data_IF_885197283801
#
_entry.id   IF_885197283801
#
_cell.length_a   1.000
_cell.length_b   1.000
_cell.length_c   1.000
_cell.angle_alpha   90.00
_cell.angle_beta   90.00
_cell.angle_gamma   90.00
#
_symmetry.space_group_name_H-M   'P 1'
#
loop_
_entity.id
_entity.type
_entity.pdbx_description
1 polymer ?
#
# COMPACT_ATOMS: atom_id res chain seq x y z
N UNK A 1 -25.91 -18.50 -8.04
CA UNK A 1 -25.11 -18.47 -9.27
C UNK A 1 -24.80 -16.60 -9.43
N UNK A 2 -23.67 -16.96 -10.19
CA UNK A 2 -23.37 -15.68 -10.69
C UNK A 2 -24.74 -14.55 -10.91
N UNK A 3 -24.71 -13.44 -11.21
CA UNK A 3 -25.82 -12.32 -11.69
C UNK A 3 -25.14 -10.86 -11.51
N UNK A 4 -25.50 -9.78 -12.50
CA UNK A 4 -25.09 -8.50 -12.57
C UNK A 4 -26.11 -7.56 -12.68
N UNK A 5 -26.13 -6.91 -11.65
CA UNK A 5 -27.14 -5.77 -11.22
C UNK A 5 -26.77 -4.13 -11.33
N UNK A 6 -27.76 -3.70 -12.29
CA UNK A 6 -27.57 -2.74 -12.56
C UNK A 6 -28.22 -1.60 -11.32
N UNK A 7 -27.38 -0.47 -10.50
CA UNK A 7 -28.53 0.18 -10.18
C UNK A 7 -28.47 1.88 -10.36
N UNK A 8 -29.51 2.47 -11.15
CA UNK A 8 -29.71 4.16 -11.56
C UNK A 8 -29.37 4.78 -10.25
N UNK A 9 -28.87 5.59 -9.82
CA UNK A 9 -29.30 6.07 -8.45
C UNK A 9 -29.77 7.56 -8.73
N UNK A 10 -30.03 8.04 -9.79
CA UNK A 10 -30.50 9.01 -10.16
C UNK A 10 -31.97 9.61 -9.90
N UNK A 11 -32.47 10.90 -9.54
CA UNK A 11 -33.57 11.26 -8.81
C UNK A 11 -34.94 10.71 -8.98
N UNK A 12 -34.97 9.90 -9.89
CA UNK A 12 -36.59 9.82 -10.45
C UNK A 12 -37.06 8.58 -10.68
N UNK A 13 -36.37 7.60 -10.15
CA UNK A 13 -37.28 6.08 -10.07
C UNK A 13 -37.66 5.38 -8.62
N UNK A 14 -38.95 5.85 -8.30
CA UNK A 14 -39.62 4.83 -7.72
C UNK A 14 -39.21 4.00 -6.14
N UNK A 15 -39.31 4.62 -4.80
CA UNK A 15 -39.03 4.78 -3.38
C UNK A 15 -38.09 4.75 -3.24
N UNK A 16 -37.91 6.18 -2.34
CA UNK A 16 -36.67 6.22 -1.02
C UNK A 16 -36.17 4.94 -0.52
N UNK A 17 -35.04 4.36 -1.18
CA UNK A 17 -33.89 4.01 -0.33
C UNK A 17 -33.27 5.20 -0.36
N UNK A 18 -33.31 5.64 1.09
CA UNK A 18 -32.48 7.05 1.75
C UNK A 18 -31.16 7.10 1.66
N UNK A 19 -30.58 6.99 0.05
CA UNK A 19 -29.49 7.63 -0.55
C UNK A 19 -29.69 8.69 -0.86
N UNK A 20 -28.55 9.53 -0.32
CA UNK A 20 -28.20 11.17 -0.92
C UNK A 20 -27.32 11.31 -2.33
N UNK A 21 -26.46 10.53 -2.89
CA UNK A 21 -25.86 10.52 -3.36
C UNK A 21 -26.10 9.87 -4.79
N UNK A 22 -26.03 10.83 -5.73
CA UNK A 22 -26.62 10.12 -7.01
C UNK A 22 -25.48 9.23 -7.64
N UNK A 23 -25.94 8.33 -9.25
CA UNK A 23 -24.30 8.19 -9.71
C UNK A 23 -25.29 6.72 -10.49
N UNK A 24 -24.73 5.89 -10.99
CA UNK A 24 -24.60 4.56 -11.65
C UNK A 24 -23.62 3.42 -10.71
N UNK A 25 -24.50 2.20 -10.94
CA UNK A 25 -23.38 1.19 -9.91
C UNK A 25 -23.65 -0.11 -10.40
N UNK A 26 -22.93 -0.71 -11.58
CA UNK A 26 -23.26 -2.19 -11.62
C UNK A 26 -22.29 -3.15 -10.59
N UNK A 27 -23.16 -3.73 -9.88
CA UNK A 27 -22.54 -4.60 -8.85
C UNK A 27 -22.98 -6.08 -10.04
N UNK A 28 -21.25 -6.99 -9.92
CA UNK A 28 -21.10 -8.28 -9.90
C UNK A 28 -21.19 -8.91 -8.95
N UNK A 29 -22.25 -9.96 -8.97
CA UNK A 29 -22.21 -10.73 -8.03
C UNK A 29 -21.36 -12.55 -8.87
N UNK A 30 -20.23 -12.95 -8.21
CA UNK A 30 -19.83 -13.95 -8.44
C UNK A 30 -20.23 -15.07 -7.48
N UNK A 31 -20.64 -15.98 -8.17
CA UNK A 31 -21.05 -17.52 -7.40
C UNK A 31 -19.76 -18.01 -6.89
N UNK A 32 -19.04 -18.22 -6.19
CA UNK A 32 -17.71 -19.28 -5.77
C UNK A 32 -18.15 -20.60 -5.15
N UNK A 33 -17.56 -21.58 -5.73
CA UNK A 33 -18.27 -23.02 -4.75
C UNK A 33 -17.11 -23.49 -3.97
N UNK A 34 -17.84 -23.70 -2.74
CA UNK A 34 -17.11 -23.83 -1.46
C UNK A 34 -16.05 -24.95 -1.81
N UNK A 35 -16.66 -25.98 -2.92
CA UNK A 35 -15.71 -27.17 -3.03
C UNK A 35 -15.26 -27.11 -4.27
N UNK A 36 -15.31 -26.11 -5.13
CA UNK A 36 -14.66 -26.46 -6.58
C UNK A 36 -12.74 -26.34 -6.18
N UNK A 37 -12.34 -27.45 -6.86
CA UNK A 37 -10.59 -27.55 -6.63
C UNK A 37 -10.37 -26.06 -6.91
N UNK A 38 -10.33 -26.01 -8.35
CA UNK A 38 -9.80 -24.69 -8.53
C UNK A 38 -9.98 -23.19 -8.01
N UNK A 39 -10.46 -23.08 -7.77
CA UNK A 39 -11.22 -21.91 -7.11
C UNK A 39 -10.20 -22.20 -5.48
N UNK A 40 -10.18 -23.21 -4.97
CA UNK A 40 -9.58 -23.19 -3.36
C UNK A 40 -8.19 -23.43 -3.67
N UNK A 41 -7.63 -23.78 -5.02
CA UNK A 41 -5.97 -23.84 -5.57
C UNK A 41 -5.91 -21.69 -5.90
N UNK A 42 -6.83 -21.21 -6.16
CA UNK A 42 -6.54 -19.75 -6.40
C UNK A 42 -6.19 -19.37 -4.52
N UNK A 43 -7.84 -19.55 -4.01
CA UNK A 43 -7.59 -19.09 -2.45
C UNK A 43 -6.47 -18.93 -2.29
N UNK A 44 -5.59 -20.10 -1.82
CA UNK A 44 -3.96 -20.66 -0.92
C UNK A 44 -3.43 -19.69 -1.54
N UNK A 45 -3.77 -19.95 -3.17
CA UNK A 45 -2.28 -18.86 -4.03
C UNK A 45 -2.22 -17.61 -3.58
N UNK A 46 -3.56 -16.71 -3.27
CA UNK A 46 -3.83 -15.54 -2.68
C UNK A 46 -3.40 -15.17 -1.23
N UNK A 47 -3.48 -16.21 0.02
CA UNK A 47 -3.17 -16.19 0.71
C UNK A 47 -2.25 -16.42 1.18
N UNK A 48 -1.01 -16.86 0.33
CA UNK A 48 0.32 -17.15 0.51
C UNK A 48 1.10 -15.94 -0.54
N UNK A 49 0.41 -15.38 -1.28
CA UNK A 49 1.07 -14.18 -1.92
C UNK A 49 0.68 -12.73 -0.97
N UNK A 50 0.09 -12.96 -0.23
CA UNK A 50 -0.71 -11.71 0.95
C UNK A 50 0.94 -12.23 2.07
N UNK A 51 0.70 -13.72 2.58
CA UNK A 51 1.40 -13.79 3.59
C UNK A 51 2.97 -13.31 3.30
N UNK A 52 3.33 -13.58 2.15
CA UNK A 52 5.00 -13.08 1.67
C UNK A 52 4.60 -12.09 0.94
N UNK A 53 3.47 -11.09 0.85
CA UNK A 53 3.96 -9.31 0.25
C UNK A 53 4.29 -9.76 -0.99
N UNK A 54 3.89 -10.80 -1.89
CA UNK A 54 4.28 -10.55 -3.26
C UNK A 54 3.28 -9.99 -4.32
N UNK A 55 3.66 -9.23 -4.61
CA UNK A 55 2.91 -8.64 -6.17
C UNK A 55 2.13 -9.23 -6.68
N UNK A 56 0.40 -9.09 -6.70
CA UNK A 56 -0.32 -10.10 -7.22
C UNK A 56 -1.84 -9.43 -7.33
N UNK A 57 -2.51 -10.04 -8.13
CA UNK A 57 -3.84 -9.75 -8.84
C UNK A 57 -4.97 -10.41 -9.05
N UNK A 58 -5.72 -9.91 -8.48
CA UNK A 58 -7.03 -11.19 -8.88
C UNK A 58 -7.33 -10.57 -9.93
N UNK A 59 -7.75 -11.60 -11.20
CA UNK A 59 -8.21 -11.14 -12.34
C UNK A 59 -9.83 -12.20 -11.91
N UNK A 60 -10.87 -11.52 -12.40
CA UNK A 60 -12.23 -12.08 -12.08
C UNK A 60 -13.10 -11.51 -13.56
N UNK A 61 -13.31 -12.79 -13.77
CA UNK A 61 -14.51 -12.72 -15.27
C UNK A 61 -15.71 -12.67 -14.90
N UNK A 62 -16.15 -11.04 -15.45
CA UNK A 62 -17.15 -10.94 -14.91
C UNK A 62 -18.63 -10.49 -15.95
N UNK A 63 -17.88 -11.35 -17.24
CA UNK A 63 -19.04 -11.81 -18.24
C UNK A 63 -20.51 -12.10 -17.87
N UNK A 64 -21.16 -11.73 -18.32
CA UNK A 64 -22.67 -12.12 -18.19
C UNK A 64 -23.09 -13.48 -18.31
N UNK A 65 -22.27 -14.57 -19.48
CA UNK A 65 -22.55 -16.11 -19.37
C UNK A 65 -20.80 -16.62 -19.55
N UNK A 66 -21.15 -17.96 -19.42
CA UNK A 66 -19.61 -18.27 -19.97
C UNK A 66 -18.49 -17.80 -19.01
N UNK A 67 -18.59 -17.42 -17.90
CA UNK A 67 -17.46 -17.40 -17.24
C UNK A 67 -16.28 -18.39 -16.40
N UNK A 68 -15.39 -17.71 -16.49
CA UNK A 68 -14.45 -18.61 -16.42
C UNK A 68 -13.67 -18.46 -14.86
N UNK A 69 -14.54 -17.51 -14.17
CA UNK A 69 -14.63 -17.36 -12.63
C UNK A 69 -13.47 -16.37 -11.90
N UNK A 70 -12.37 -16.89 -11.26
CA UNK A 70 -11.81 -16.16 -10.62
C UNK A 70 -10.04 -16.89 -11.05
N UNK A 71 -9.09 -15.58 -10.97
CA UNK A 71 -7.71 -16.24 -10.98
C UNK A 71 -7.11 -15.52 -10.68
N UNK A 72 -5.68 -15.53 -10.43
CA UNK A 72 -4.47 -15.16 -9.74
C UNK A 72 -3.64 -15.05 -10.62
N UNK A 73 -3.03 -13.61 -10.91
CA UNK A 73 -1.55 -13.55 -11.17
C UNK A 73 -0.77 -12.85 -10.73
N UNK A 74 0.81 -13.38 -10.18
CA UNK A 74 1.24 -12.85 -8.95
C UNK A 74 3.09 -13.19 -9.58
N UNK A 75 3.74 -11.88 -9.66
CA UNK A 75 5.13 -11.69 -9.74
C UNK A 75 5.80 -12.28 -8.88
N UNK A 76 6.84 -12.65 -9.11
CA UNK A 76 8.18 -13.11 -9.07
C UNK A 76 8.76 -12.37 -7.48
N UNK A 77 9.25 -12.85 -6.55
CA UNK A 77 9.66 -12.12 -5.34
C UNK A 77 11.37 -10.91 -5.88
N UNK A 78 10.84 -9.71 -5.51
CA UNK A 78 11.55 -8.69 -5.70
C UNK A 78 10.96 -7.91 -6.87
N UNK A 79 9.99 -7.86 -7.56
CA UNK A 79 9.15 -7.15 -8.40
C UNK A 79 8.87 -6.15 -8.00
N UNK A 80 9.02 -5.14 -8.47
CA UNK A 80 8.51 -3.72 -8.32
C UNK A 80 6.58 -3.70 -8.93
N UNK A 81 5.68 -3.67 -8.24
CA UNK A 81 4.63 -3.42 -8.75
C UNK A 81 3.94 -1.95 -9.42
N UNK A 82 4.51 -1.14 -9.09
CA UNK A 82 4.56 0.32 -9.75
C UNK A 82 5.10 0.06 -11.39
N UNK A 83 6.19 -0.45 -11.60
CA UNK A 83 6.79 -1.05 -12.58
C UNK A 83 7.37 -2.52 -12.73
N UNK A 84 6.26 -3.07 -13.58
CA UNK A 84 6.72 -4.61 -13.41
C UNK A 84 7.41 -4.92 -14.94
N UNK A 85 8.68 -5.72 -14.41
CA UNK A 85 9.50 -6.41 -15.03
C UNK A 85 9.26 -7.36 -15.75
N UNK A 86 8.10 -7.26 -16.73
CA UNK A 86 7.62 -8.74 -17.63
C UNK A 86 9.00 -9.48 -18.39
N UNK A 87 10.06 -9.40 -18.38
CA UNK A 87 11.21 -10.37 -18.55
C UNK A 87 11.78 -11.21 -17.62
N UNK A 88 11.67 -10.52 -16.54
CA UNK A 88 11.86 -12.11 -15.09
C UNK A 88 10.90 -13.14 -15.58
N UNK A 89 11.60 -14.37 -15.56
CA UNK A 89 11.13 -15.74 -15.08
C UNK A 89 10.54 -15.46 -13.72
N UNK A 90 9.81 -16.57 -13.73
CA UNK A 90 8.57 -16.74 -12.53
C UNK A 90 7.38 -16.31 -12.04
N UNK A 91 6.47 -15.53 -13.21
CA UNK A 91 5.48 -14.78 -13.08
C UNK A 91 4.26 -15.92 -13.27
N UNK A 92 3.65 -16.17 -12.53
CA UNK A 92 2.75 -17.62 -12.13
C UNK A 92 0.65 -16.96 -12.05
N UNK A 93 0.44 -17.86 -12.99
CA UNK A 93 -1.29 -17.65 -13.43
C UNK A 93 -2.15 -19.02 -12.99
N UNK A 94 -2.52 -18.42 -12.31
CA UNK A 94 -4.17 -19.82 -10.86
C UNK A 94 -5.24 -19.38 -11.38
N UNK A 95 -5.99 -20.16 -11.93
CA UNK A 95 -7.34 -20.71 -12.21
C UNK A 95 -7.86 -20.79 -13.52
N UNK A 96 -7.90 -20.03 -14.17
CA UNK A 96 -8.14 -20.01 -15.43
C UNK A 96 -7.73 -21.62 -16.38
N UNK A 97 -8.52 -22.31 -16.58
CA UNK A 97 -7.68 -23.44 -17.96
C UNK A 97 -6.46 -22.90 -18.78
N UNK A 98 -5.75 -23.55 -18.91
CA UNK A 98 -4.29 -23.46 -19.00
C UNK A 98 -4.52 -23.41 -20.69
N UNK A 99 -4.98 -24.08 -21.40
CA UNK A 99 -5.75 -24.48 -22.89
C UNK A 99 -6.50 -23.09 -23.34
N UNK A 100 -7.63 -22.81 -22.50
CA UNK A 100 -8.27 -21.10 -23.09
C UNK A 100 -7.78 -20.34 -24.12
N UNK A 101 -8.41 -20.00 -24.93
CA UNK A 101 -7.88 -18.90 -25.67
C UNK A 101 -7.66 -17.71 -24.57
N UNK A 102 -8.66 -17.31 -23.91
CA UNK A 102 -8.65 -16.29 -23.10
C UNK A 102 -7.44 -16.32 -22.00
N UNK A 103 -6.61 -17.22 -21.14
CA UNK A 103 -5.70 -17.54 -20.69
C UNK A 103 -4.52 -17.16 -21.37
N UNK A 104 -4.52 -17.21 -22.76
CA UNK A 104 -3.27 -17.51 -23.81
C UNK A 104 -3.01 -15.92 -24.29
N UNK A 105 -4.68 -15.39 -24.12
CA UNK A 105 -4.40 -14.35 -24.52
C UNK A 105 -3.77 -13.40 -23.90
N UNK A 106 -4.65 -13.36 -22.45
CA UNK A 106 -3.96 -12.68 -21.09
C UNK A 106 -2.36 -12.53 -21.14
N UNK A 107 -2.21 -13.79 -21.20
CA UNK A 107 -0.68 -13.84 -20.56
C UNK A 107 0.52 -13.86 -22.06
N UNK A 108 -0.25 -13.15 -23.39
CA UNK A 108 0.39 -12.70 -24.35
C UNK A 108 0.92 -11.39 -23.98
N UNK A 109 -0.23 -10.71 -23.54
CA UNK A 109 0.01 -8.97 -22.82
C UNK A 109 -0.39 -9.16 -21.17
N UNK A 110 0.81 -9.55 -20.45
CA UNK A 110 0.38 -9.36 -19.18
C UNK A 110 0.21 -7.78 -18.51
N UNK A 111 0.91 -7.32 -19.02
CA UNK A 111 0.58 -5.27 -18.59
C UNK A 111 -1.07 -5.16 -18.48
N UNK A 112 -1.94 -5.68 -19.19
CA UNK A 112 -3.43 -5.42 -18.97
C UNK A 112 -3.69 -6.03 -17.80
N UNK A 113 -2.68 -7.22 -17.10
CA UNK A 113 -3.10 -8.02 -15.38
C UNK A 113 -2.74 -7.62 -14.54
N UNK A 114 -1.45 -6.19 -14.68
CA UNK A 114 -1.41 -5.29 -13.77
C UNK A 114 -1.95 -4.08 -13.39
N UNK A 115 -2.84 -3.84 -13.77
CA UNK A 115 -4.03 -2.46 -13.77
C UNK A 115 -4.85 -2.43 -12.21
N UNK A 116 -4.80 -1.21 -11.83
CA UNK A 116 -5.65 -0.82 -10.53
C UNK A 116 -6.89 -0.57 -11.03
N UNK A 117 -7.85 -1.64 -10.86
CA UNK A 117 -9.54 -1.97 -10.27
C UNK A 117 -10.21 -1.20 -11.74
N UNK A 118 -10.05 -2.22 -13.01
CA UNK A 118 -10.25 -1.75 -14.22
C UNK A 118 -10.75 -3.09 -14.84
N UNK A 119 -12.14 -2.97 -15.75
CA UNK A 119 -12.36 -3.43 -16.91
C UNK A 119 -11.96 -3.40 -18.04
N UNK A 120 -11.54 -4.62 -18.62
CA UNK A 120 -11.13 -4.56 -20.27
C UNK A 120 -11.63 -6.24 -20.78
N UNK A 121 -11.82 -5.81 -22.50
CA UNK A 121 -12.28 -7.24 -22.98
C UNK A 121 -10.89 -8.18 -23.63
N UNK A 122 -10.98 -9.20 -23.16
CA UNK A 122 -9.97 -10.27 -23.81
C UNK A 122 -11.04 -11.50 -24.82
N UNK A 123 -10.47 -11.94 -25.96
CA UNK A 123 -11.58 -12.83 -26.41
C UNK A 123 -13.21 -12.71 -26.15
N UNK A 124 -13.86 -11.58 -25.93
CA UNK A 124 -15.40 -11.74 -26.08
C UNK A 124 -15.36 -12.22 -24.29
N UNK A 125 -14.64 -11.66 -23.89
CA UNK A 125 -14.84 -11.99 -22.30
C UNK A 125 -14.62 -10.34 -21.81
N UNK A 126 -15.33 -10.10 -20.60
CA UNK A 126 -14.78 -8.78 -19.77
C UNK A 126 -14.32 -9.17 -18.30
N UNK A 127 -12.97 -8.85 -18.45
CA UNK A 127 -12.11 -9.40 -17.33
C UNK A 127 -12.17 -7.94 -16.51
N UNK A 128 -12.20 -8.05 -14.95
CA UNK A 128 -11.85 -6.95 -14.00
C UNK A 128 -10.85 -7.27 -13.18
N UNK A 129 -10.11 -6.49 -13.17
CA UNK A 129 -8.62 -7.07 -12.13
C UNK A 129 -8.75 -5.70 -11.41
N UNK A 130 -7.99 -6.56 -10.27
CA UNK A 130 -7.24 -5.53 -9.17
C UNK A 130 -6.35 -6.10 -8.63
N UNK A 131 -5.04 -5.65 -8.04
CA UNK A 131 -4.33 -5.52 -6.97
C UNK A 131 -4.95 -6.05 -5.51
N UNK A 132 -4.47 -7.41 -5.51
CA UNK A 132 -4.33 -7.89 -4.30
C UNK A 132 -3.49 -7.41 -3.36
N UNK A 133 -4.15 -6.25 -2.67
CA UNK A 133 -3.54 -5.25 -1.96
C UNK A 133 -2.87 -5.65 -0.83
N UNK A 134 -1.71 -5.81 -0.69
CA UNK A 134 -1.20 -6.23 1.11
C UNK A 134 -1.18 -4.99 1.88
N UNK A 135 -1.82 -4.54 2.96
CA UNK A 135 -2.08 -3.20 3.78
C UNK A 135 -0.27 -2.77 4.13
N UNK A 136 -0.10 -1.98 3.34
CA UNK A 136 1.43 -1.60 3.96
C UNK A 136 1.63 -1.14 5.33
N UNK A 137 2.43 -1.45 6.28
CA UNK A 137 2.83 -1.21 7.31
C UNK A 137 3.36 0.24 7.02
N UNK A 138 2.88 1.18 8.47
CA UNK A 138 3.78 2.38 8.65
C UNK A 138 3.85 1.64 10.11
N UNK A 139 5.46 2.43 9.73
CA UNK A 139 6.69 2.04 10.82
C UNK A 139 7.04 3.31 11.39
N UNK A 140 7.09 3.79 12.55
CA UNK A 140 6.92 5.10 13.33
C UNK A 140 8.22 4.80 13.93
N UNK A 141 9.38 5.65 13.48
CA UNK A 141 10.77 5.51 14.17
C UNK A 141 10.46 6.36 15.37
N UNK A 142 10.02 6.50 16.97
CA UNK A 142 10.12 7.50 17.70
C UNK A 142 9.01 7.39 18.16
N UNK A 143 8.92 7.04 19.33
CA UNK A 143 7.35 6.65 20.63
C UNK A 143 7.02 8.66 20.97
N UNK A 144 7.90 9.54 20.48
CA UNK A 144 7.46 10.90 21.39
C UNK A 144 5.89 11.53 21.39
N UNK A 145 5.96 12.40 21.80
CA UNK A 145 4.47 13.32 21.40
C UNK A 145 3.60 13.25 20.18
N UNK A 146 4.38 13.27 19.12
CA UNK A 146 4.34 13.25 17.79
C UNK A 146 3.54 12.09 17.39
N UNK A 147 4.83 11.39 17.66
CA UNK A 147 4.31 9.38 17.41
C UNK A 147 2.94 8.91 18.40
N UNK A 148 2.74 9.49 19.73
CA UNK A 148 1.83 9.13 20.37
C UNK A 148 0.28 9.68 19.77
N UNK A 149 0.39 11.01 19.34
CA UNK A 149 -0.30 11.86 18.31
C UNK A 149 -0.97 10.92 17.06
N UNK A 150 -0.09 10.76 16.33
CA UNK A 150 0.02 10.46 15.01
C UNK A 150 -1.10 8.85 15.04
N UNK A 151 -0.66 8.10 15.66
CA UNK A 151 -0.34 6.53 15.87
C UNK A 151 -2.20 6.33 16.28
N UNK A 152 -3.08 6.64 16.96
CA UNK A 152 -4.71 6.68 16.83
C UNK A 152 -5.68 7.43 15.47
N UNK A 153 -4.28 8.14 15.04
CA UNK A 153 -5.18 9.23 13.57
C UNK A 153 -5.09 7.83 12.25
N UNK A 154 -4.09 7.22 12.58
CA UNK A 154 -3.75 6.71 11.57
C UNK A 154 -4.31 4.86 11.76
N UNK A 155 -4.33 4.70 12.56
CA UNK A 155 -5.46 3.60 12.83
C UNK A 155 -6.60 3.71 12.60
N UNK A 156 -7.30 4.90 13.16
CA UNK A 156 -8.31 5.41 12.62
C UNK A 156 -8.81 5.60 11.37
N UNK A 157 -7.94 5.58 10.26
CA UNK A 157 -8.07 5.61 8.76
C UNK A 157 -7.03 4.54 7.87
N UNK A 158 -7.30 3.29 8.77
CA UNK A 158 -7.17 1.49 8.54
C UNK A 158 -5.45 1.64 8.27
N UNK A 159 -4.48 2.50 8.82
CA UNK A 159 -3.13 2.17 8.60
C UNK A 159 -2.75 0.82 9.70
N UNK A 160 -2.26 0.10 9.11
CA UNK A 160 -1.13 -1.01 10.05
C UNK A 160 -0.19 -0.43 10.73
N UNK A 161 -0.51 -0.04 12.32
CA UNK A 161 0.82 1.40 12.90
C UNK A 161 1.90 0.25 13.99
N UNK A 162 3.44 0.31 13.53
CA UNK A 162 4.25 -0.13 13.97
C UNK A 162 5.28 0.79 14.65
N UNK A 163 5.34 0.89 15.90
CA UNK A 163 6.27 1.67 16.89
C UNK A 163 7.47 1.60 17.05
N UNK A 164 8.36 1.98 17.02
CA UNK A 164 9.66 2.05 16.87
C UNK A 164 10.50 2.36 18.38
N UNK A 165 10.76 2.33 19.48
CA UNK A 165 11.99 3.51 19.95
C UNK A 165 12.83 3.03 20.23
N UNK A 166 14.15 3.53 21.10
CA UNK A 166 15.76 2.89 21.47
C UNK A 166 15.15 2.72 22.98
N UNK A 167 13.79 2.70 23.60
CA UNK A 167 13.64 3.37 24.89
C UNK A 167 12.17 2.38 25.20
N UNK A 168 12.70 1.87 26.06
CA UNK A 168 11.45 0.44 26.52
C UNK A 168 10.15 1.39 27.45
N UNK A 169 10.46 2.59 27.42
CA UNK A 169 8.53 3.15 28.00
C UNK A 169 8.06 3.34 27.05
N UNK A 170 8.21 3.57 26.08
CA UNK A 170 7.21 3.57 24.61
C UNK A 170 7.31 2.13 23.84
N UNK A 171 7.45 1.22 24.56
CA UNK A 171 6.79 -0.56 24.50
C UNK A 171 5.45 -0.36 25.45
N UNK A 172 4.73 0.73 25.94
CA UNK A 172 3.71 0.64 26.49
C UNK A 172 2.32 0.65 25.35
N UNK A 173 1.13 -0.26 25.37
CA UNK A 173 0.35 0.08 24.32
C UNK A 173 -0.33 1.08 25.24
N UNK A 174 -0.74 1.25 26.77
CA UNK A 174 -1.65 2.17 26.64
C UNK A 174 -1.08 4.15 25.94
N UNK A 175 -0.06 3.86 25.43
CA UNK A 175 0.63 5.28 24.58
C UNK A 175 0.12 5.32 23.48
N UNK A 176 -0.13 4.65 23.06
CA UNK A 176 -0.28 3.76 21.67
C UNK A 176 -1.82 3.13 21.52
N UNK A 177 -3.22 4.12 21.80
CA UNK A 177 -3.99 3.11 21.76
C UNK A 177 -4.52 2.70 19.92
N UNK A 178 -4.73 1.84 19.34
CA UNK A 178 -4.92 1.01 17.88
C UNK A 178 -3.55 1.20 17.17
N UNK A 179 -2.13 1.15 17.91
CA UNK A 179 -1.09 0.29 17.61
C UNK A 179 -1.09 -1.16 16.75
N UNK A 180 -0.69 -1.71 15.91
CA UNK A 180 -0.67 -2.66 15.23
C UNK A 180 0.23 -3.77 16.56
N UNK A 181 1.43 -3.25 16.59
CA UNK A 181 3.00 -3.68 17.59
C UNK A 181 3.39 -2.62 17.76
N UNK A 182 4.26 -2.61 18.77
CA UNK A 182 5.25 -1.83 19.77
C UNK A 182 6.71 -2.81 19.61
N UNK A 183 7.83 -2.08 19.57
CA UNK A 183 8.75 -2.43 19.07
C UNK A 183 10.49 -1.86 19.54
N UNK A 184 10.61 -2.58 21.17
CA UNK A 184 12.04 -2.12 21.46
C UNK A 184 12.80 -2.36 19.97
N UNK A 185 13.95 -0.82 19.37
CA UNK A 185 14.41 -1.27 18.64
C UNK A 185 16.08 -0.35 18.82
N UNK A 186 17.10 -1.03 18.34
CA UNK A 186 18.43 -0.21 18.71
C UNK A 186 18.31 0.48 16.70
N UNK A 187 18.21 2.40 16.75
CA UNK A 187 17.73 2.54 15.76
C UNK A 187 19.08 3.02 14.92
N UNK A 188 20.49 2.20 15.48
CA UNK A 188 21.54 2.08 14.08
C UNK A 188 21.66 0.87 13.82
N UNK A 189 20.56 -0.22 14.06
CA UNK A 189 20.37 -1.62 13.28
C UNK A 189 19.08 -1.91 13.13
N UNK A 190 18.26 -0.98 12.40
CA UNK A 190 16.73 -1.05 12.20
C UNK A 190 16.39 -2.55 11.85
N UNK A 191 16.88 -3.05 11.04
CA UNK A 191 16.66 -4.40 10.16
C UNK A 191 16.66 -5.38 10.44
N UNK A 192 17.37 -5.42 12.10
CA UNK A 192 16.74 -6.52 12.94
C UNK A 192 15.73 -6.55 13.66
N UNK A 193 14.62 -5.61 13.56
CA UNK A 193 13.94 -5.32 14.64
C UNK A 193 12.27 -5.50 12.77
N UNK A 194 12.79 -4.94 11.92
CA UNK A 194 11.63 -5.22 10.93
C UNK A 194 12.00 -5.03 9.19
N UNK A 195 11.54 -5.98 8.75
CA UNK A 195 11.83 -5.50 7.03
C UNK A 195 11.07 -4.45 6.38
N UNK A 196 11.50 -3.41 5.97
CA UNK A 196 10.78 -2.68 5.43
C UNK A 196 10.63 -2.77 3.53
N UNK A 197 9.31 -2.94 3.56
CA UNK A 197 8.89 -3.52 1.88
C UNK A 197 8.18 -2.18 0.90
N UNK A 198 7.89 -2.62 -0.26
CA UNK A 198 7.05 -1.11 -1.52
C UNK A 198 5.99 -0.89 -1.28
N UNK A 199 5.44 -1.63 0.11
CA UNK A 199 4.24 -0.59 -0.02
C UNK A 199 4.33 0.27 2.05
N UNK A 200 4.97 -0.44 2.45
CA UNK A 200 5.41 0.29 3.52
C UNK A 200 5.87 1.47 3.68
N UNK A 201 5.49 2.18 4.90
CA UNK A 201 5.51 4.12 4.83
C UNK A 201 6.48 4.05 6.41
N UNK A 202 7.42 4.92 6.01
CA UNK A 202 8.29 5.19 7.14
C UNK A 202 7.84 7.07 7.79
N UNK A 203 7.53 7.04 8.77
CA UNK A 203 7.92 7.98 9.86
C UNK A 203 8.76 7.87 10.85
N UNK A 204 9.65 9.07 10.26
CA UNK A 204 10.77 9.32 11.23
C UNK A 204 10.87 10.73 12.01
N UNK A 205 11.04 10.41 13.60
CA UNK A 205 10.27 11.54 13.96
C UNK A 205 11.16 10.94 16.33
N UNK A 206 12.20 11.20 15.54
CA UNK A 206 12.67 10.30 16.82
C UNK A 206 13.73 11.86 17.64
N UNK A 207 13.69 11.75 18.94
CA UNK A 207 14.56 12.58 19.97
C UNK A 207 15.54 13.48 19.94
N UNK A 208 15.99 13.14 18.24
CA UNK A 208 16.90 14.50 17.70
C UNK A 208 17.56 13.81 16.31
N UNK A 209 18.39 14.91 16.02
CA UNK A 209 19.08 14.74 14.43
C UNK A 209 19.91 13.37 14.15
N UNK A 210 20.79 13.19 15.27
CA UNK A 210 21.68 11.99 14.86
C UNK A 210 21.03 10.49 14.93
N UNK A 211 20.14 10.92 15.77
CA UNK A 211 19.02 9.21 15.19
C UNK A 211 18.29 9.72 14.41
N UNK A 212 17.37 10.60 14.04
CA UNK A 212 16.51 10.68 12.76
C UNK A 212 17.62 10.28 11.40
N UNK A 213 19.06 10.90 11.40
CA UNK A 213 20.01 10.77 10.49
C UNK A 213 20.82 9.66 10.47
N UNK A 214 20.77 8.48 11.47
CA UNK A 214 21.19 7.37 11.38
C UNK A 214 19.87 5.93 11.04
N UNK A 215 18.64 6.82 11.19
CA UNK A 215 17.11 6.08 10.57
C UNK A 215 17.26 6.27 8.89
N UNK A 216 17.28 7.79 8.42
CA UNK A 216 16.81 7.78 7.18
C UNK A 216 18.56 7.07 6.17
N UNK A 217 19.73 7.30 7.15
CA UNK A 217 20.58 6.46 6.25
C UNK A 217 20.18 5.28 5.96
N UNK A 218 19.45 4.30 6.71
CA UNK A 218 19.18 3.14 6.67
C UNK A 218 17.57 2.35 5.77
N UNK A 219 16.95 3.88 5.78
CA UNK A 219 15.55 3.68 5.31
C UNK A 219 15.66 3.63 3.72
N UNK A 220 16.57 4.91 3.87
CA UNK A 220 16.54 5.21 1.97
C UNK A 220 17.31 4.13 0.99
N UNK A 221 17.78 2.93 1.78
CA UNK A 221 18.54 2.20 1.14
C UNK A 221 16.89 0.99 0.75
N UNK A 222 16.31 1.12 1.46
CA UNK A 222 14.83 0.38 1.14
C UNK A 222 13.38 0.31 0.17
N UNK A 223 13.01 -0.16 -0.63
CA UNK A 223 11.80 0.09 -1.19
C UNK A 223 10.86 0.95 -0.93
N UNK A 224 11.16 1.28 0.53
CA UNK A 224 9.46 2.07 1.19
C UNK A 224 9.07 2.86 0.14
N UNK A 225 7.80 3.00 0.23
CA UNK A 225 6.60 3.84 -0.69
C UNK A 225 7.02 4.91 -0.40
N UNK A 226 7.42 5.31 1.04
CA UNK A 226 6.54 6.72 1.66
C UNK A 226 7.99 6.97 2.68
N UNK A 227 8.56 7.92 2.67
CA UNK A 227 9.97 8.32 3.74
C UNK A 227 9.46 9.79 4.10
N UNK A 228 8.42 9.81 5.67
CA UNK A 228 8.39 10.90 5.99
C UNK A 228 9.35 11.79 7.10
N UNK A 229 10.19 12.61 6.93
CA UNK A 229 11.24 13.38 8.13
C UNK A 229 10.70 14.47 8.71
N UNK A 230 10.37 14.06 9.90
CA UNK A 230 10.32 15.25 10.59
C UNK A 230 11.29 16.54 10.69
N UNK A 231 11.15 17.70 10.90
CA UNK A 231 12.40 18.43 10.67
C UNK A 231 11.68 19.52 9.90
N UNK A 232 13.08 21.13 9.89
CA UNK A 232 12.36 22.24 9.40
C UNK A 232 13.31 22.11 8.17
N UNK A 233 12.79 22.61 6.85
CA UNK A 233 13.25 22.90 5.82
C UNK A 233 14.75 23.44 5.52
N UNK A 234 15.05 24.06 6.63
CA UNK A 234 16.81 24.73 7.18
C UNK A 234 17.42 23.50 7.49
N UNK A 235 17.07 22.76 8.20
CA UNK A 235 17.81 21.26 9.20
C UNK A 235 18.44 20.40 8.02
N UNK A 236 17.30 20.42 6.99
CA UNK A 236 17.12 19.09 5.97
C UNK A 236 18.58 19.41 5.29
N UNK A 237 19.16 20.37 4.52
CA UNK A 237 20.74 20.66 3.88
C UNK A 237 21.78 20.31 5.00
N UNK A 238 21.60 20.21 5.76
CA UNK A 238 23.08 19.28 6.70
C UNK A 238 22.78 18.15 6.62
N UNK A 239 21.52 17.62 6.54
CA UNK A 239 21.42 16.10 6.94
C UNK A 239 21.03 15.69 5.30
N UNK A 240 20.86 16.34 4.68
CA UNK A 240 21.22 15.99 3.09
C UNK A 240 22.68 16.09 2.65
N UNK A 241 23.66 17.03 3.56
CA UNK A 241 25.28 17.13 3.09
C UNK A 241 26.03 15.92 3.96
N UNK A 242 25.31 15.16 5.07
CA UNK A 242 26.04 14.23 5.70
C UNK A 242 25.56 13.00 4.96
N UNK A 243 24.10 12.89 4.48
CA UNK A 243 23.82 11.39 3.71
C UNK A 243 24.75 11.66 2.10
N UNK A 244 24.79 12.82 2.01
CA UNK A 244 25.66 12.10 0.68
C UNK A 244 27.32 11.78 0.69
N UNK A 245 27.87 12.02 2.23
CA UNK A 245 29.20 11.77 2.95
C UNK A 245 29.06 10.52 3.16
N UNK A 246 27.74 9.94 2.89
CA UNK A 246 27.78 8.86 3.65
C UNK A 246 27.30 7.70 2.19
N UNK A 247 27.27 8.48 0.70
CA UNK A 247 27.36 7.75 -0.44
C UNK A 247 25.56 7.97 -1.08
N UNK A 248 24.19 8.38 -0.23
CA UNK A 248 23.72 8.67 -0.50
C UNK A 248 23.46 10.02 -2.24
N UNK A 249 22.61 9.44 -3.17
CA UNK A 249 22.72 10.03 -4.15
C UNK A 249 21.16 11.26 -4.39
N UNK A 250 21.39 12.16 -4.83
CA UNK A 250 20.46 13.35 -4.82
C UNK A 250 19.50 12.45 -5.31
N UNK A 251 19.01 11.86 -5.98
CA UNK A 251 17.89 11.18 -5.95
C UNK A 251 17.25 10.17 -5.21
N UNK A 252 18.32 9.46 -4.30
CA UNK A 252 17.53 8.77 -3.16
C UNK A 252 17.23 9.98 -2.10
N UNK A 253 17.74 11.10 -1.94
CA UNK A 253 17.24 11.95 -1.13
C UNK A 253 15.83 12.80 -1.56
N UNK A 254 15.79 12.54 -2.64
CA UNK A 254 14.22 13.29 -3.14
C UNK A 254 13.41 11.88 -2.70
N UNK A 255 13.42 10.83 -2.12
CA UNK A 255 12.67 10.05 -1.14
C UNK A 255 11.94 10.84 -0.39
N UNK A 256 12.74 11.27 0.37
CA UNK A 256 13.01 11.72 1.64
C UNK A 256 11.97 12.58 2.02
N UNK A 257 10.66 12.81 2.11
CA UNK A 257 9.74 13.79 2.09
C UNK A 257 10.04 14.59 3.58
N UNK A 258 10.46 15.76 3.74
CA UNK A 258 10.62 16.70 5.08
C UNK A 258 10.54 18.35 4.26
N UNK A 259 9.81 19.39 5.40
CA UNK A 259 8.64 18.64 6.61
C UNK A 259 8.41 17.50 6.48
N UNK A 260 7.96 16.56 6.82
CA UNK A 260 6.75 15.51 7.10
C UNK A 260 5.62 16.55 7.07
N UNK A 261 4.25 15.63 6.36
CA UNK A 261 3.10 15.98 6.51
C UNK A 261 2.72 17.20 5.57
N UNK A 262 1.43 17.49 4.81
CA UNK A 262 0.97 18.79 4.59
C UNK A 262 1.42 20.37 5.51
N UNK A 263 1.55 21.16 4.42
CA UNK A 263 1.54 22.61 4.94
C UNK A 263 0.34 23.22 5.18
N UNK A 264 -0.40 22.79 6.47
CA UNK A 264 -1.23 23.60 7.00
C UNK A 264 -1.28 24.18 7.86
N UNK A 265 -0.46 24.80 8.25
CA UNK A 265 0.23 25.50 9.55
C UNK A 265 -0.16 25.05 11.04
N UNK A 266 0.00 23.95 11.07
CA UNK A 266 -0.13 23.20 12.42
C UNK A 266 1.34 23.24 13.13
N UNK A 267 1.21 23.26 14.61
CA UNK A 267 1.71 23.64 15.37
C UNK A 267 1.83 22.41 16.99
N UNK A 268 0.33 21.99 17.24
CA UNK A 268 0.49 20.80 18.06
C UNK A 268 0.99 19.69 17.59
N UNK A 269 1.06 18.83 18.30
CA UNK A 269 1.27 17.13 17.90
C UNK A 269 0.03 16.83 17.03
N UNK A 270 -0.77 16.77 17.58
CA UNK A 270 -2.34 16.92 16.77
C UNK A 270 -2.60 17.22 15.53
N UNK A 271 -2.64 18.23 15.47
CA UNK A 271 -2.21 19.30 14.03
C UNK A 271 -1.17 18.75 13.14
N UNK A 272 -0.18 18.18 13.26
CA UNK A 272 1.27 18.02 12.52
C UNK A 272 0.61 16.19 12.79
N UNK A 273 -0.25 15.64 13.29
CA UNK A 273 -0.19 14.08 12.86
C UNK A 273 -1.57 14.44 11.83
N UNK A 274 -2.41 15.04 12.21
CA UNK A 274 -3.53 15.18 11.05
C UNK A 274 -2.76 15.88 9.86
N UNK A 275 -1.91 16.37 9.46
CA UNK A 275 -1.24 16.86 8.24
C UNK A 275 0.27 15.88 7.86
N UNK A 276 0.03 15.20 8.81
CA UNK A 276 1.11 13.63 8.38
C UNK A 276 0.01 12.81 7.74
N UNK A 277 -0.93 12.52 8.42
CA UNK A 277 -2.02 11.21 7.86
C UNK A 277 -2.64 12.12 6.77
N UNK A 278 -2.89 13.07 6.33
CA UNK A 278 -3.51 13.46 5.00
C UNK A 278 -2.36 13.33 3.84
N UNK A 279 -1.63 14.15 4.06
CA UNK A 279 0.00 13.68 2.94
C UNK A 279 0.25 11.95 2.37
N UNK A 280 -0.05 11.09 3.88
CA UNK A 280 -0.17 9.43 3.37
C UNK A 280 -1.52 9.35 2.72
N UNK A 281 -2.39 9.64 3.51
CA UNK A 281 -3.65 9.27 2.36
C UNK A 281 -3.86 9.54 1.01
N UNK A 282 -3.13 10.95 0.65
CA UNK A 282 -3.04 11.62 -0.67
C UNK A 282 -1.84 10.29 -1.33
N UNK A 283 -0.75 10.15 -0.86
CA UNK A 283 0.24 9.29 -1.44
C UNK A 283 -0.84 7.78 -1.84
N UNK A 284 -1.19 7.04 -0.70
CA UNK A 284 -1.80 6.01 -0.76
C UNK A 284 -2.97 5.59 -1.72
N UNK A 285 -3.78 7.39 -2.42
CA UNK A 285 -4.53 7.57 -3.24
C UNK A 285 -4.26 7.85 -4.49
N UNK A 286 -2.63 7.67 -4.62
CA UNK A 286 -2.03 8.25 -5.40
C UNK A 286 -2.85 9.57 -6.60
N UNK A 287 -2.88 10.21 -5.38
CA UNK A 287 -2.78 11.92 -5.49
C UNK A 287 -1.80 12.44 -5.00
N UNK A 288 -0.55 12.42 -5.14
CA UNK A 288 0.68 12.95 -4.58
C UNK A 288 2.04 12.16 -4.46
N UNK A 289 2.76 12.30 -5.25
CA UNK A 289 4.14 11.50 -5.16
C UNK A 289 4.71 11.63 -3.92
N UNK A 290 5.28 10.48 -3.23
CA UNK A 290 6.27 10.48 -2.40
C UNK A 290 7.60 11.11 -2.36
N UNK A 291 7.64 12.26 -2.92
CA UNK A 291 9.23 12.90 -3.06
C UNK A 291 9.07 14.20 -3.26
N UNK A 292 10.11 14.66 -2.13
CA UNK A 292 10.52 16.17 -2.53
C UNK A 292 10.92 16.94 -3.52
N UNK A 293 10.50 17.97 -4.15
CA UNK A 293 10.63 19.03 -5.23
C UNK A 293 12.13 19.81 -4.80
N UNK A 294 13.52 19.21 -5.43
CA UNK A 294 14.38 19.85 -4.84
C UNK A 294 14.62 21.14 -5.77
#
# INVERSE_FOLDING_TARGET
RSDIHHFFLSKNQIEDIGMICGGNATVHYLFLPGDDQELLRVVKAARQAIEKRQPSWLVTDISEKDQLGLALFTAPEGVNPAEPDFSMEGWQFTGFPEDSECTRALLADPRQLCQRGRAFEVCGHQFYVEELVVPGVVYIFGGGHVGQALTPVLAKVHFAVVVLDDREEFTNPELFPGAYDLKLCDLKDIGKAVTIGPEDYVCIMTRGHSNDLDVEDQVLKTPARYIGVIGSRHKTKTIDGLLMERGHSKEALERAVTPIGLDIGGETPEEIAISIAAQMIAVRAGKMDARRKL
#
